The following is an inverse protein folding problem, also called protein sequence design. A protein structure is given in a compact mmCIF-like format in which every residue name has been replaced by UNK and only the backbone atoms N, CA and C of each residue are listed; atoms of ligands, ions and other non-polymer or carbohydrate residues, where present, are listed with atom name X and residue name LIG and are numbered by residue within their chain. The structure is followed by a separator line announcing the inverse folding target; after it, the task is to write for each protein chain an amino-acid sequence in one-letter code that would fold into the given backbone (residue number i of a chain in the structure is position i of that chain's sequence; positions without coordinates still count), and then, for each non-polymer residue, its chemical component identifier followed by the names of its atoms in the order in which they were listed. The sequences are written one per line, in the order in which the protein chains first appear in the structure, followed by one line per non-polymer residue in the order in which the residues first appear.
data_IF_130701891927
#
_entry.id   IF_130701891927
#
_cell.length_a   1.000
_cell.length_b   1.000
_cell.length_c   1.000
_cell.angle_alpha   90.00
_cell.angle_beta   90.00
_cell.angle_gamma   90.00
#
_symmetry.space_group_name_H-M   'P 1'
#
loop_
_entity.id
_entity.type
_entity.pdbx_description
1 polymer ?
#
# COMPACT_ATOMS: atom_id res chain seq x y z
N UNK A 1 -8.98 7.12 -48.06
CA UNK A 1 -7.89 7.10 -48.81
C UNK A 1 -6.78 7.72 -48.03
N UNK A 2 -6.04 7.59 -47.25
CA UNK A 2 -4.67 8.11 -46.85
C UNK A 2 -4.76 9.74 -46.05
N UNK A 3 -4.60 9.69 -45.06
CA UNK A 3 -3.68 9.85 -44.35
C UNK A 3 -1.80 10.40 -44.62
N UNK A 4 -1.94 11.51 -43.74
CA UNK A 4 -0.60 12.21 -43.43
C UNK A 4 -1.26 13.16 -41.93
N UNK A 5 -0.30 13.39 -41.20
CA UNK A 5 1.39 12.81 -41.11
C UNK A 5 2.08 14.05 -40.77
N UNK A 6 1.80 14.41 -39.41
CA UNK A 6 2.66 16.06 -38.78
C UNK A 6 3.69 15.36 -37.94
N UNK A 7 4.77 15.65 -38.20
CA UNK A 7 6.63 14.94 -37.83
C UNK A 7 7.15 16.61 -37.34
N UNK A 8 7.47 16.34 -35.84
CA UNK A 8 8.38 17.56 -35.89
C UNK A 8 9.23 17.99 -36.13
N UNK A 9 10.07 19.23 -36.54
CA UNK A 9 11.09 19.44 -36.50
C UNK A 9 11.27 20.34 -35.81
N UNK A 10 12.21 20.72 -34.79
CA UNK A 10 12.63 21.53 -34.18
C UNK A 10 13.84 21.78 -34.21
N UNK A 11 14.64 22.47 -34.90
CA UNK A 11 16.35 23.19 -35.37
C UNK A 11 16.08 24.09 -33.98
N UNK A 12 18.08 23.59 -33.86
CA UNK A 12 18.93 24.26 -33.17
C UNK A 12 18.62 25.84 -32.84
N UNK A 13 18.66 26.15 -31.47
CA UNK A 13 19.28 27.68 -31.48
C UNK A 13 20.12 27.04 -30.06
N UNK A 14 21.30 27.52 -30.30
CA UNK A 14 22.55 27.38 -29.35
C UNK A 14 23.01 29.41 -29.06
N UNK A 15 23.27 29.31 -27.82
CA UNK A 15 23.68 30.24 -27.41
C UNK A 15 23.98 31.62 -27.66
N UNK A 16 23.91 32.45 -26.51
CA UNK A 16 24.27 33.84 -25.89
C UNK A 16 23.96 34.83 -24.92
N UNK A 17 24.43 34.29 -23.87
CA UNK A 17 24.13 35.16 -22.88
C UNK A 17 25.06 34.36 -21.43
N UNK A 18 25.84 34.73 -21.24
CA UNK A 18 26.69 34.20 -19.85
C UNK A 18 27.46 35.61 -19.26
N UNK A 19 27.13 35.92 -18.38
CA UNK A 19 27.92 36.69 -17.55
C UNK A 19 27.42 37.39 -16.34
N UNK A 20 27.69 36.63 -15.16
CA UNK A 20 27.88 37.08 -14.20
C UNK A 20 26.78 36.41 -12.76
N UNK A 21 26.46 35.03 -12.28
CA UNK A 21 26.53 35.26 -11.11
C UNK A 21 27.21 34.03 -10.35
N UNK A 22 28.49 34.29 -10.20
CA UNK A 22 29.57 32.73 -9.57
C UNK A 22 29.00 33.42 -7.60
N UNK A 23 28.71 32.19 -7.54
CA UNK A 23 28.29 31.91 -6.32
C UNK A 23 27.66 30.56 -6.30
N UNK A 24 28.37 29.90 -5.50
CA UNK A 24 29.22 28.13 -5.11
C UNK A 24 27.85 27.86 -4.61
N UNK A 25 27.47 26.66 -5.19
CA UNK A 25 26.45 25.16 -4.70
C UNK A 25 26.05 24.63 -5.68
N UNK A 26 25.63 23.27 -5.91
CA UNK A 26 25.04 22.42 -6.23
C UNK A 26 25.81 21.74 -7.61
N UNK A 27 26.85 20.85 -7.57
CA UNK A 27 26.88 19.78 -8.17
C UNK A 27 26.84 18.42 -7.93
N UNK A 28 25.72 18.09 -7.92
CA UNK A 28 25.49 16.95 -7.41
C UNK A 28 24.47 15.98 -7.84
N UNK A 29 23.90 16.51 -9.01
CA UNK A 29 22.79 16.38 -10.16
C UNK A 29 23.03 15.57 -11.22
N UNK A 30 24.44 15.69 -12.18
CA UNK A 30 25.30 14.70 -13.07
C UNK A 30 25.79 13.29 -12.83
N UNK A 31 25.74 12.81 -11.51
CA UNK A 31 26.50 11.30 -11.61
C UNK A 31 25.20 10.41 -11.60
N UNK A 32 24.09 10.47 -11.38
CA UNK A 32 23.24 9.73 -11.20
C UNK A 32 22.65 8.88 -12.66
N UNK A 33 22.62 9.48 -13.60
CA UNK A 33 22.20 9.55 -15.01
C UNK A 33 23.31 8.28 -15.59
N UNK A 34 24.56 7.87 -15.17
CA UNK A 34 25.73 7.12 -15.61
C UNK A 34 25.36 5.66 -15.02
N UNK A 35 24.98 5.61 -13.91
CA UNK A 35 25.16 3.78 -13.14
C UNK A 35 23.66 3.04 -14.03
N UNK A 36 22.96 3.62 -14.76
CA UNK A 36 21.40 3.16 -15.77
C UNK A 36 21.74 2.62 -16.59
N UNK A 37 22.67 3.31 -17.30
CA UNK A 37 23.09 3.04 -18.37
C UNK A 37 23.80 1.77 -19.30
N UNK A 38 25.10 1.26 -18.19
CA UNK A 38 25.47 0.20 -18.35
C UNK A 38 24.70 -1.00 -17.81
N UNK A 39 23.90 -1.03 -16.89
CA UNK A 39 22.70 -2.10 -17.00
C UNK A 39 22.00 -2.58 -17.93
N UNK A 40 22.26 -1.68 -18.77
CA UNK A 40 20.85 -2.26 -20.05
C UNK A 40 21.81 -3.12 -20.93
N UNK A 41 22.38 -3.57 -21.12
CA UNK A 41 23.45 -4.56 -22.03
C UNK A 41 23.46 -6.03 -22.08
N UNK A 42 22.35 -6.33 -21.11
CA UNK A 42 22.19 -7.98 -20.83
C UNK A 42 21.08 -8.47 -21.07
N UNK A 43 20.22 -7.94 -21.76
CA UNK A 43 18.56 -8.29 -21.84
C UNK A 43 17.95 -8.21 -22.46
N UNK A 44 18.79 -8.19 -24.13
CA UNK A 44 17.85 -8.14 -25.43
C UNK A 44 17.61 -9.54 -25.70
N UNK A 45 17.01 -10.16 -25.11
CA UNK A 45 15.86 -11.03 -25.82
C UNK A 45 14.85 -10.60 -26.67
N UNK A 46 15.51 -10.68 -27.85
CA UNK A 46 14.30 -10.60 -28.94
C UNK A 46 12.98 -11.66 -28.98
N UNK A 47 11.71 -10.99 -28.66
CA UNK A 47 10.18 -11.55 -28.70
C UNK A 47 9.51 -11.95 -27.72
N UNK A 48 10.33 -11.68 -26.29
CA UNK A 48 9.07 -11.62 -25.24
C UNK A 48 8.72 -10.14 -24.58
N UNK A 49 7.00 -10.46 -24.59
CA UNK A 49 6.62 -9.45 -23.98
C UNK A 49 6.99 -8.84 -22.70
N UNK A 50 7.70 -7.46 -22.37
CA UNK A 50 7.96 -7.33 -21.22
C UNK A 50 7.69 -7.40 -20.24
N UNK A 51 6.29 -8.20 -20.14
CA UNK A 51 5.36 -8.38 -19.37
C UNK A 51 5.63 -10.28 -19.14
N UNK A 52 6.29 -10.92 -19.97
CA UNK A 52 6.43 -12.15 -19.92
C UNK A 52 8.00 -11.87 -19.49
N UNK A 53 8.63 -11.72 -18.79
CA UNK A 53 9.78 -11.41 -18.24
C UNK A 53 9.67 -11.86 -16.64
N UNK A 54 10.55 -12.83 -16.60
CA UNK A 54 10.07 -13.51 -14.90
C UNK A 54 10.41 -12.03 -14.25
N UNK A 55 9.72 -11.82 -13.17
CA UNK A 55 9.79 -10.97 -11.84
C UNK A 55 11.07 -11.58 -10.93
N UNK A 56 12.23 -11.16 -11.07
CA UNK A 56 13.34 -12.05 -10.34
C UNK A 56 13.56 -11.25 -8.82
N UNK A 57 12.66 -11.62 -8.01
CA UNK A 57 12.58 -11.31 -6.42
C UNK A 57 13.55 -11.59 -6.07
N UNK A 58 14.38 -11.70 -5.06
CA UNK A 58 16.03 -12.13 -4.17
C UNK A 58 14.71 -13.28 -3.16
N UNK A 59 14.92 -14.68 -3.17
CA UNK A 59 14.44 -15.11 -2.46
C UNK A 59 13.74 -14.62 -1.13
N UNK A 60 13.06 -14.21 -1.00
CA UNK A 60 12.37 -13.88 0.66
C UNK A 60 13.39 -14.38 2.21
N UNK A 61 13.81 -12.93 2.60
CA UNK A 61 14.78 -13.68 3.97
C UNK A 61 13.46 -13.60 5.32
N UNK A 62 13.12 -14.48 5.59
CA UNK A 62 12.20 -14.54 6.53
C UNK A 62 13.27 -14.23 7.75
N UNK A 63 12.56 -14.25 8.95
CA UNK A 63 13.61 -13.89 10.78
C UNK A 63 13.24 -15.54 10.98
N UNK A 64 14.12 -16.11 10.43
CA UNK A 64 14.59 -17.50 10.94
C UNK A 64 14.94 -17.71 12.13
N UNK A 65 15.40 -17.20 12.98
CA UNK A 65 15.71 -17.07 14.24
C UNK A 65 14.89 -17.12 14.87
N UNK A 66 13.70 -15.77 14.71
CA UNK A 66 12.60 -16.17 15.34
C UNK A 66 11.56 -17.18 15.55
N UNK A 67 11.32 -17.58 13.74
CA UNK A 67 10.53 -18.76 13.85
C UNK A 67 11.18 -20.01 13.80
N UNK A 68 12.27 -20.13 14.01
CA UNK A 68 12.49 -21.65 14.06
C UNK A 68 12.99 -21.75 15.82
N UNK A 69 13.27 -20.89 16.75
CA UNK A 69 13.06 -21.00 18.00
C UNK A 69 11.69 -21.37 18.34
N UNK A 70 12.00 -22.80 19.26
CA UNK A 70 11.23 -23.51 20.27
C UNK A 70 10.46 -22.46 20.94
N UNK A 71 11.60 -21.67 21.34
CA UNK A 71 10.61 -20.92 22.83
C UNK A 71 9.45 -20.16 22.45
N UNK A 72 9.73 -19.38 20.93
CA UNK A 72 8.86 -18.77 20.50
C UNK A 72 7.75 -19.71 19.82
N UNK A 73 7.43 -20.81 19.92
CA UNK A 73 6.25 -21.57 19.51
C UNK A 73 4.98 -21.15 20.26
N UNK A 74 4.81 -21.00 21.85
CA UNK A 74 3.97 -20.41 22.08
C UNK A 74 3.34 -19.21 22.47
N UNK A 75 3.93 -18.06 21.86
CA UNK A 75 3.82 -17.46 21.62
C UNK A 75 3.15 -16.91 19.93
N UNK A 76 4.16 -16.98 18.91
CA UNK A 76 3.81 -17.23 17.07
C UNK A 76 2.59 -18.02 17.25
N UNK A 77 2.26 -19.16 17.75
CA UNK A 77 0.78 -19.39 17.95
C UNK A 77 -0.64 -18.88 18.54
N UNK A 78 -0.21 -18.43 19.90
CA UNK A 78 -1.12 -17.61 20.53
C UNK A 78 -1.51 -16.15 19.44
N UNK A 79 0.02 -16.10 18.71
CA UNK A 79 -0.53 -14.47 17.78
C UNK A 79 -1.67 -15.00 16.56
N UNK A 80 -0.87 -16.06 16.37
CA UNK A 80 -2.03 -16.16 14.44
C UNK A 80 -3.47 -16.47 15.04
N UNK A 81 -3.82 -17.06 16.10
CA UNK A 81 -5.25 -17.66 17.03
C UNK A 81 -5.98 -16.25 17.30
N UNK A 82 -4.90 -15.29 18.34
CA UNK A 82 -6.03 -13.84 18.64
C UNK A 82 -5.78 -12.87 16.95
N UNK A 83 -5.66 -13.32 15.78
CA UNK A 83 -5.44 -12.47 14.67
C UNK A 83 -6.35 -13.55 13.70
N UNK A 84 -6.93 -14.27 14.44
CA UNK A 84 -7.51 -15.41 13.22
C UNK A 84 -6.80 -15.74 12.16
N UNK A 85 -5.14 -15.34 12.29
CA UNK A 85 -4.24 -15.77 10.95
C UNK A 85 -4.43 -16.77 10.28
N UNK A 86 -3.83 -17.33 9.26
CA UNK A 86 -2.89 -18.64 8.96
C UNK A 86 -1.71 -19.10 9.39
N UNK A 87 -1.50 -19.98 9.32
CA UNK A 87 0.22 -20.63 9.31
C UNK A 87 -0.23 -21.90 10.47
N UNK A 88 0.99 -22.65 9.81
CA UNK A 88 1.48 -24.14 10.59
C UNK A 88 2.86 -23.50 11.31
N UNK A 89 2.65 -23.31 12.28
CA UNK A 89 4.09 -23.08 12.84
C UNK A 89 4.79 -24.23 13.43
N UNK A 90 3.60 -25.43 13.84
CA UNK A 90 4.14 -26.94 14.50
C UNK A 90 5.05 -27.38 13.30
N UNK A 91 4.27 -27.23 12.16
CA UNK A 91 4.85 -27.80 11.00
C UNK A 91 6.19 -27.35 10.14
N UNK A 92 6.24 -25.83 10.56
CA UNK A 92 7.56 -25.12 9.54
C UNK A 92 8.70 -25.65 10.58
N UNK A 93 8.02 -25.93 12.32
CA UNK A 93 9.73 -26.65 13.02
C UNK A 93 10.38 -27.61 12.71
N UNK A 94 9.51 -28.14 12.61
CA UNK A 94 9.39 -29.62 12.01
C UNK A 94 10.03 -29.99 10.89
N UNK A 95 9.65 -29.19 9.72
CA UNK A 95 10.34 -29.17 8.26
C UNK A 95 11.81 -28.17 8.70
N UNK A 96 12.01 -27.58 9.44
CA UNK A 96 13.04 -26.93 9.95
C UNK A 96 14.44 -27.87 10.23
N UNK A 97 13.63 -28.40 11.20
CA UNK A 97 14.39 -29.77 11.78
C UNK A 97 14.91 -30.90 10.77
N UNK A 98 14.04 -31.11 10.06
CA UNK A 98 14.34 -32.45 9.02
C UNK A 98 15.05 -31.68 7.98
N UNK A 99 15.92 -30.14 7.50
CA UNK A 99 16.80 -29.48 6.38
C UNK A 99 17.82 -29.57 7.48
N UNK A 100 17.71 -29.48 8.52
CA UNK A 100 19.03 -29.47 9.19
C UNK A 100 19.80 -31.11 9.03
N UNK A 101 18.74 -31.89 9.00
CA UNK A 101 19.56 -33.53 9.17
C UNK A 101 19.51 -33.76 7.95
N UNK A 102 19.14 -32.97 6.58
CA UNK A 102 18.97 -33.62 5.25
C UNK A 102 20.48 -33.28 4.52
N UNK A 103 20.58 -34.34 3.73
CA UNK A 103 22.39 -34.07 3.41
C UNK A 103 22.04 -34.36 1.37
N UNK A 104 20.83 -34.47 0.97
CA UNK A 104 20.70 -34.90 -0.06
C UNK A 104 20.03 -33.01 -1.27
N UNK A 105 21.11 -32.30 -1.91
CA UNK A 105 20.32 -31.40 -2.38
C UNK A 105 19.52 -31.19 -3.05
N UNK A 106 18.88 -32.27 -3.58
CA UNK A 106 17.47 -32.15 -4.09
C UNK A 106 16.22 -31.68 -2.90
N UNK A 107 16.41 -32.53 -1.45
CA UNK A 107 15.75 -32.61 -1.34
C UNK A 107 15.99 -31.22 0.04
N UNK A 108 17.31 -30.73 0.25
CA UNK A 108 16.92 -29.73 1.23
C UNK A 108 16.34 -28.53 -0.01
N UNK A 109 16.17 -28.09 -1.40
CA UNK A 109 15.92 -27.17 -2.08
C UNK A 109 14.46 -27.41 -1.85
N UNK A 110 13.85 -29.21 -2.05
CA UNK A 110 12.72 -29.15 -1.78
C UNK A 110 11.45 -28.80 -0.24
N UNK A 111 12.00 -29.29 0.87
CA UNK A 111 11.94 -28.64 2.03
C UNK A 111 12.47 -27.35 2.61
N UNK A 112 13.42 -26.41 1.92
CA UNK A 112 13.65 -24.80 2.04
C UNK A 112 12.18 -24.17 1.35
N UNK A 113 11.77 -24.62 -0.16
CA UNK A 113 10.57 -24.42 -0.76
C UNK A 113 9.20 -24.64 0.24
N UNK A 114 9.23 -25.91 0.73
CA UNK A 114 8.10 -25.92 1.69
C UNK A 114 8.20 -24.97 3.23
N UNK A 115 9.44 -24.91 3.36
CA UNK A 115 9.30 -24.07 4.72
C UNK A 115 9.22 -22.33 4.30
N UNK A 116 9.49 -22.22 2.89
CA UNK A 116 9.35 -20.66 2.69
C UNK A 116 8.00 -20.26 2.47
N UNK A 117 7.03 -21.95 1.87
CA UNK A 117 5.65 -21.18 1.82
C UNK A 117 5.47 -21.65 3.76
N UNK A 118 5.61 -22.02 4.20
CA UNK A 118 4.80 -22.23 6.08
C UNK A 118 5.02 -20.86 6.11
N UNK A 119 6.14 -20.27 6.15
CA UNK A 119 6.73 -19.56 6.65
C UNK A 119 6.17 -18.17 6.18
N UNK A 120 5.60 -17.77 4.87
CA UNK A 120 5.04 -16.70 3.96
C UNK A 120 3.33 -16.86 4.84
N UNK A 121 2.97 -17.84 5.03
CA UNK A 121 1.27 -18.04 5.64
C UNK A 121 1.03 -17.03 7.08
N UNK A 122 2.59 -16.72 7.50
CA UNK A 122 2.30 -16.67 9.11
C UNK A 122 2.36 -15.08 9.30
N UNK A 123 1.65 -14.36 9.90
CA UNK A 123 1.37 -13.06 10.21
C UNK A 123 2.38 -12.34 10.81
N UNK A 124 2.68 -10.97 10.47
CA UNK A 124 3.21 -10.44 11.65
C UNK A 124 3.12 -10.63 13.17
N UNK A 125 3.96 -9.80 13.95
CA UNK A 125 3.48 -10.08 15.37
C UNK A 125 2.90 -8.96 15.35
N UNK A 126 2.00 -8.81 16.86
CA UNK A 126 0.96 -7.90 17.35
C UNK A 126 1.61 -7.28 17.91
N UNK A 127 1.67 -5.61 17.87
CA UNK A 127 1.96 -4.49 19.12
C UNK A 127 0.88 -4.87 20.14
N UNK A 128 1.90 -4.19 21.84
CA UNK A 128 1.07 -4.73 22.68
C UNK A 128 0.09 -3.43 22.98
N UNK A 129 0.03 -2.63 21.84
CA UNK A 129 -0.94 -1.74 22.04
C UNK A 129 -2.56 -1.72 21.34
N UNK A 130 -2.18 -2.74 20.83
CA UNK A 130 -3.75 -3.78 19.76
C UNK A 130 -4.64 -4.28 20.56
N UNK A 131 -5.77 -3.86 21.17
CA UNK A 131 -6.49 -4.75 22.07
C UNK A 131 -6.65 -6.26 20.86
N UNK A 132 -6.98 -6.99 22.18
CA UNK A 132 -7.25 -8.60 21.62
C UNK A 132 -9.00 -8.47 21.64
N UNK A 133 -8.93 -9.15 19.89
CA UNK A 133 -10.69 -9.42 19.78
C UNK A 133 -10.66 -9.24 18.34
N UNK A 134 -12.58 -8.89 18.24
CA UNK A 134 -12.48 -8.46 16.85
C UNK A 134 -12.93 -6.74 16.78
N UNK A 135 -13.58 -6.42 15.53
CA UNK A 135 -14.31 -4.62 14.91
C UNK A 135 -14.32 -3.80 16.04
N UNK A 136 -15.52 -5.26 17.23
CA UNK A 136 -16.33 -4.37 18.34
C UNK A 136 -15.17 -4.21 19.63
N UNK A 137 -14.28 -3.88 19.50
CA UNK A 137 -12.97 -4.19 20.61
C UNK A 137 -12.12 -3.00 20.19
N UNK A 138 -12.27 -2.70 18.67
CA UNK A 138 -11.43 -1.49 18.47
C UNK A 138 -11.69 -0.26 19.57
N UNK A 139 -10.75 0.08 20.35
CA UNK A 139 -10.38 1.42 20.73
C UNK A 139 -10.22 2.93 20.41
N UNK A 140 -11.19 3.51 21.03
CA UNK A 140 -11.41 5.04 20.96
C UNK A 140 -9.99 5.47 21.31
N UNK A 141 -9.31 6.16 20.83
CA UNK A 141 -8.00 7.42 20.66
C UNK A 141 -8.67 8.46 20.91
N UNK A 142 -8.99 9.09 19.95
CA UNK A 142 -9.24 10.74 19.83
C UNK A 142 -10.52 10.94 18.86
N UNK A 143 -11.38 12.19 19.23
CA UNK A 143 -12.71 12.51 18.28
C UNK A 143 -12.40 13.66 18.41
N UNK A 144 -12.48 14.28 16.92
CA UNK A 144 -12.74 15.51 16.29
C UNK A 144 -13.79 16.36 15.53
N UNK A 145 -13.92 17.53 15.78
CA UNK A 145 -14.73 17.98 14.95
C UNK A 145 -15.86 17.48 15.80
N UNK A 146 -17.47 18.32 15.46
CA UNK A 146 -18.98 17.80 15.95
C UNK A 146 -19.34 17.48 15.12
N UNK A 147 -20.65 16.43 15.77
CA UNK A 147 -21.90 16.34 14.67
C UNK A 147 -22.58 17.53 14.22
N UNK A 148 -23.07 17.21 12.98
CA UNK A 148 -23.82 18.34 12.65
C UNK A 148 -25.14 18.19 12.69
N UNK A 149 -25.81 19.23 13.03
CA UNK A 149 -27.08 19.57 13.37
C UNK A 149 -28.01 19.80 12.31
N UNK A 150 -29.32 19.05 11.85
CA UNK A 150 -29.82 19.36 10.20
C UNK A 150 -31.21 19.32 10.99
N UNK A 151 -31.96 20.85 10.46
CA UNK A 151 -33.14 20.70 10.46
C UNK A 151 -33.97 20.16 9.59
N UNK A 152 -33.45 19.30 8.78
CA UNK A 152 -34.26 18.06 8.15
C UNK A 152 -33.45 16.85 8.07
N UNK A 153 -34.19 15.88 7.42
CA UNK A 153 -33.45 14.83 7.39
C UNK A 153 -32.29 14.64 6.21
N UNK A 154 -30.77 14.34 6.20
CA UNK A 154 -29.99 14.12 5.46
C UNK A 154 -30.13 13.29 4.48
N UNK A 155 -29.95 13.56 3.18
CA UNK A 155 -30.19 12.43 2.25
C UNK A 155 -28.74 11.80 2.08
N UNK A 156 -28.79 10.56 1.72
CA UNK A 156 -27.44 10.10 1.07
C UNK A 156 -26.84 10.59 0.16
N UNK A 157 -24.75 10.40 0.32
CA UNK A 157 -24.82 10.94 -0.85
C UNK A 157 -25.18 10.48 -2.40
N UNK A 158 -25.57 9.60 -2.54
CA UNK A 158 -26.12 8.87 -3.70
C UNK A 158 -27.12 10.02 -4.34
N UNK A 159 -28.49 9.89 -3.08
CA UNK A 159 -29.95 10.71 -3.37
C UNK A 159 -29.02 12.51 -3.81
N UNK A 160 -28.32 12.52 -3.09
CA UNK A 160 -27.47 14.39 -3.38
C UNK A 160 -27.03 14.47 -4.67
N UNK A 161 -26.22 13.47 -4.63
CA UNK A 161 -25.02 13.40 -6.19
C UNK A 161 -26.24 13.09 -7.68
N UNK A 162 -27.07 12.41 -7.43
CA UNK A 162 -28.07 11.68 -8.48
C UNK A 162 -29.20 13.07 -8.64
N UNK A 163 -29.41 13.49 -7.51
CA UNK A 163 -30.45 14.70 -7.70
C UNK A 163 -30.07 16.38 -8.20
N UNK A 164 -28.47 15.90 -7.99
CA UNK A 164 -27.61 17.41 -8.74
C UNK A 164 -27.29 16.96 -10.31
N UNK A 165 -27.79 15.81 -10.66
CA UNK A 165 -27.06 15.38 -11.57
C UNK A 165 -25.43 14.93 -11.91
N UNK A 166 -24.53 15.12 -10.76
CA UNK A 166 -23.46 14.62 -10.46
C UNK A 166 -22.74 13.34 -10.67
N UNK A 167 -23.93 12.70 -10.02
CA UNK A 167 -23.64 11.33 -9.46
C UNK A 167 -24.36 10.19 -10.14
N UNK A 168 -23.71 9.17 -10.93
CA UNK A 168 -24.73 8.08 -11.51
C UNK A 168 -24.17 6.90 -11.11
N UNK A 169 -24.99 6.03 -10.70
CA UNK A 169 -24.88 4.75 -9.94
C UNK A 169 -25.77 4.02 -11.00
N UNK A 170 -26.86 4.90 -11.10
CA UNK A 170 -27.98 3.78 -12.09
C UNK A 170 -27.63 3.46 -13.94
N UNK A 171 -28.18 2.45 -14.22
CA UNK A 171 -27.83 2.41 -15.53
C UNK A 171 -26.15 2.01 -15.82
N UNK A 172 -25.11 1.93 -14.50
CA UNK A 172 -24.09 1.51 -14.76
C UNK A 172 -23.71 0.34 -15.33
N UNK A 173 -24.30 -0.64 -14.88
CA UNK A 173 -24.43 -2.13 -15.00
C UNK A 173 -24.27 -2.38 -16.35
N UNK A 174 -24.51 -2.20 -16.96
CA UNK A 174 -24.95 -1.91 -19.03
C UNK A 174 -23.40 -1.86 -19.05
N UNK A 175 -22.64 -1.29 -18.96
CA UNK A 175 -21.17 -0.80 -19.04
C UNK A 175 -20.53 -1.67 -18.03
N UNK A 176 -20.18 -1.65 -16.64
CA UNK A 176 -19.45 -1.86 -15.78
C UNK A 176 -19.68 -3.08 -14.71
N UNK A 177 -21.56 -3.28 -14.66
CA UNK A 177 -21.58 -4.01 -14.02
C UNK A 177 -22.20 -3.51 -12.16
N UNK A 178 -22.28 -3.78 -10.97
CA UNK A 178 -22.63 -3.17 -10.28
C UNK A 178 -21.50 -2.44 -9.36
N UNK A 179 -21.84 -2.25 -8.43
CA UNK A 179 -20.51 -1.44 -7.06
C UNK A 179 -19.48 -0.18 -7.83
N UNK A 180 -20.06 0.44 -8.71
CA UNK A 180 -19.48 1.24 -10.14
C UNK A 180 -19.92 2.40 -10.32
N UNK A 181 -19.60 3.30 -10.93
CA UNK A 181 -20.02 5.18 -10.78
C UNK A 181 -19.45 6.02 -11.79
N UNK A 182 -19.94 7.12 -11.52
CA UNK A 182 -19.32 7.95 -12.88
C UNK A 182 -19.84 9.39 -12.23
N UNK A 183 -18.84 10.11 -11.90
CA UNK A 183 -18.57 11.63 -11.51
C UNK A 183 -19.11 12.38 -12.56
N UNK A 184 -19.76 13.90 -13.04
CA UNK A 184 -20.20 14.13 -13.46
C UNK A 184 -19.86 15.75 -13.09
N UNK A 185 -19.41 16.72 -13.82
CA UNK A 185 -19.34 18.03 -14.35
C UNK A 185 -18.11 18.26 -12.53
N UNK A 186 -18.80 18.98 -11.42
CA UNK A 186 -18.45 19.51 -10.17
C UNK A 186 -17.90 18.47 -9.46
N UNK A 187 -18.92 17.46 -9.31
CA UNK A 187 -18.02 16.04 -8.53
C UNK A 187 -16.68 15.72 -9.37
N UNK A 188 -16.22 15.78 -10.37
CA UNK A 188 -15.37 15.18 -11.05
C UNK A 188 -14.43 15.97 -10.71
N UNK A 189 -14.56 17.27 -10.62
CA UNK A 189 -13.82 18.36 -10.15
C UNK A 189 -13.60 18.22 -9.14
N UNK A 190 -14.67 17.95 -7.94
CA UNK A 190 -13.84 17.97 -6.47
C UNK A 190 -13.11 16.66 -6.37
N UNK A 191 -13.60 15.41 -6.66
CA UNK A 191 -12.50 14.67 -6.69
C UNK A 191 -11.09 15.23 -7.18
N UNK A 192 -10.63 15.42 -8.03
CA UNK A 192 -9.21 16.34 -8.33
C UNK A 192 -8.84 17.04 -7.35
N UNK A 193 -9.79 18.14 -7.17
CA UNK A 193 -9.45 18.77 -5.92
C UNK A 193 -8.89 18.31 -4.51
N UNK A 194 -9.39 17.17 -4.37
CA UNK A 194 -9.41 16.59 -2.99
C UNK A 194 -8.00 15.67 -3.33
N UNK A 195 -7.52 15.22 -4.34
CA UNK A 195 -6.30 14.62 -4.75
C UNK A 195 -5.03 15.71 -4.55
N UNK A 196 -5.47 17.04 -5.67
CA UNK A 196 -4.26 18.11 -5.72
C UNK A 196 -4.68 18.91 -4.12
N UNK A 197 -5.38 19.13 -3.33
CA UNK A 197 -4.92 19.01 -2.15
C UNK A 197 -4.63 18.31 -0.80
N UNK A 198 -4.55 16.79 -0.78
CA UNK A 198 -3.93 16.11 -0.26
C UNK A 198 -2.45 15.89 -0.82
N UNK A 199 -2.20 16.00 -2.25
CA UNK A 199 -0.63 15.79 -2.40
C UNK A 199 0.33 17.32 -2.22
N UNK A 200 -0.81 18.73 -2.29
CA UNK A 200 0.24 19.62 -1.94
C UNK A 200 0.47 19.52 -0.66
N UNK A 201 -0.27 19.05 0.54
CA UNK A 201 -0.07 19.05 1.94
C UNK A 201 1.24 17.83 1.99
N UNK A 202 0.63 16.67 1.52
CA UNK A 202 2.33 15.76 1.27
C UNK A 202 3.55 16.03 1.06
N UNK A 203 3.57 17.08 -0.35
CA UNK A 203 4.85 17.71 -0.99
C UNK A 203 5.35 18.95 0.71
N UNK A 204 4.12 19.50 1.09
CA UNK A 204 4.77 20.21 2.08
C UNK A 204 5.42 19.60 3.43
N UNK A 205 5.21 18.27 3.52
CA UNK A 205 5.91 17.50 4.67
C UNK A 205 6.94 16.46 4.41
N UNK A 206 7.52 17.24 3.01
CA UNK A 206 8.74 16.71 2.17
C UNK A 206 8.38 15.48 1.67
N UNK A 207 7.26 14.67 1.54
CA UNK A 207 7.02 13.46 0.68
C UNK A 207 7.09 13.69 -0.92
N UNK A 208 8.15 12.44 -1.27
CA UNK A 208 8.19 13.13 -2.79
C UNK A 208 7.01 11.88 -3.86
N UNK A 209 6.66 12.57 -4.68
CA UNK A 209 5.11 12.24 -5.51
C UNK A 209 6.10 11.13 -6.55
N UNK A 210 5.17 9.97 -6.81
CA UNK A 210 5.92 8.76 -7.88
C UNK A 210 4.72 8.88 -8.10
N UNK A 211 4.42 8.41 -9.56
CA UNK A 211 3.67 7.67 -10.48
C UNK A 211 3.65 6.66 -10.45
N UNK A 212 3.06 5.33 -10.24
CA UNK A 212 3.19 3.85 -10.23
C UNK A 212 2.48 3.26 -11.09
N UNK A 213 2.60 1.98 -11.68
CA UNK A 213 1.28 0.96 -12.39
C UNK A 213 0.69 0.12 -11.38
N UNK A 214 -0.37 0.47 -12.65
CA UNK A 214 -1.91 -0.36 -11.34
C UNK A 214 -2.00 -1.93 -11.66
N UNK A 215 -1.15 -2.54 -13.07
CA UNK A 215 -0.65 -3.53 -13.23
C UNK A 215 0.66 -4.14 -12.81
N UNK A 216 0.42 -4.86 -12.15
CA UNK A 216 1.90 -5.31 -11.17
C UNK A 216 1.35 -6.82 -11.44
N UNK A 217 3.16 -7.67 -10.76
CA UNK A 217 3.13 -8.98 -10.88
C UNK A 217 2.74 -9.82 -9.66
N UNK A 218 1.87 -11.14 -9.02
CA UNK A 218 1.19 -11.24 -7.93
C UNK A 218 2.02 -11.47 -6.73
N UNK A 219 3.08 -11.71 -7.04
CA UNK A 219 4.44 -11.85 -6.10
C UNK A 219 4.89 -10.34 -5.74
N UNK A 220 4.59 -9.35 -6.20
CA UNK A 220 4.80 -7.68 -5.17
C UNK A 220 3.36 -8.05 -4.16
N UNK A 221 2.28 -8.20 -5.02
CA UNK A 221 1.18 -8.41 -3.79
C UNK A 221 1.26 -9.39 -2.66
N UNK A 222 1.89 -10.48 -2.79
CA UNK A 222 2.04 -11.29 -2.17
C UNK A 222 3.30 -11.24 -0.78
N UNK A 223 4.03 -10.30 -1.43
CA UNK A 223 5.47 -9.54 -0.62
C UNK A 223 4.45 -8.76 0.32
N UNK A 224 3.76 -8.03 -0.07
CA UNK A 224 2.55 -6.87 0.77
C UNK A 224 1.53 -7.92 1.56
N UNK A 225 1.81 -8.92 2.01
CA UNK A 225 0.60 -9.99 2.44
C UNK A 225 -0.70 -10.17 2.23
N UNK A 226 -0.61 -10.03 0.69
CA UNK A 226 -1.99 -10.03 -0.26
C UNK A 226 -1.98 -11.92 -0.54
N UNK A 227 -3.18 -12.35 -0.42
CA UNK A 227 -3.36 -13.62 -0.86
C UNK A 227 -3.67 -13.60 -2.28
N UNK A 228 -3.22 -13.60 -3.46
CA UNK A 228 -3.65 -13.54 -5.10
C UNK A 228 -4.65 -14.65 -5.84
N UNK A 229 -4.58 -15.84 -4.91
CA UNK A 229 -5.20 -17.03 -5.19
C UNK A 229 -5.79 -17.73 -4.26
N UNK A 230 -7.19 -18.19 -4.43
CA UNK A 230 -8.28 -18.54 -3.96
C UNK A 230 -9.45 -18.41 -3.99
N UNK A 231 -10.67 -19.12 -3.41
CA UNK A 231 -12.40 -18.52 -4.03
C UNK A 231 -12.55 -17.01 -3.55
N UNK A 232 -11.41 -16.67 -2.40
CA UNK A 232 -12.31 -15.29 -2.16
C UNK A 232 -11.14 -14.24 -2.43
N UNK A 233 -10.56 -14.30 -3.63
CA UNK A 233 -9.27 -13.26 -3.72
C UNK A 233 -10.07 -11.97 -4.22
N UNK A 234 -9.71 -10.63 -3.35
CA UNK A 234 -9.95 -9.51 -3.30
C UNK A 234 -9.48 -8.95 -4.91
N UNK A 235 -8.40 -9.77 -5.37
CA UNK A 235 -7.48 -9.16 -6.23
C UNK A 235 -8.15 -9.82 -7.99
N UNK A 236 -7.94 -8.54 -8.77
CA UNK A 236 -8.54 -8.95 -10.47
C UNK A 236 -7.13 -9.05 -11.08
N UNK A 237 -7.39 -10.89 -11.65
CA UNK A 237 -6.37 -10.98 -12.74
C UNK A 237 -6.39 -10.84 -13.56
N UNK A 238 -5.57 -10.74 -14.37
CA UNK A 238 -5.38 -10.09 -16.00
C UNK A 238 -5.09 -11.65 -16.88
N UNK A 239 -6.15 -12.12 -17.61
CA UNK A 239 -6.23 -14.10 -17.70
C UNK A 239 -5.27 -14.54 -18.82
N UNK A 240 -4.04 -13.74 -19.04
CA UNK A 240 -3.25 -13.96 -20.25
C UNK A 240 -1.77 -13.62 -19.84
N UNK A 241 -1.92 -13.41 -18.53
CA UNK A 241 0.16 -12.59 -18.45
C UNK A 241 0.42 -13.14 -17.02
N UNK A 242 -0.28 -13.66 -16.02
CA UNK A 242 -0.27 -13.40 -15.03
C UNK A 242 -0.21 -12.33 -13.66
N UNK A 243 -1.01 -11.50 -14.03
CA UNK A 243 -0.61 -9.99 -13.96
C UNK A 243 -1.96 -9.78 -13.43
N UNK A 244 -2.07 -9.03 -12.19
CA UNK A 244 -3.07 -8.32 -10.98
C UNK A 244 -2.94 -6.75 -11.18
N UNK A 245 -4.07 -6.41 -11.10
CA UNK A 245 -4.66 -4.89 -10.62
C UNK A 245 -4.45 -4.69 -9.73
N UNK A 246 -3.54 -3.63 -9.06
CA UNK A 246 -3.17 -3.70 -7.84
C UNK A 246 -4.58 -2.56 -6.90
N UNK A 247 -4.78 -3.46 -5.75
CA UNK A 247 -5.85 -3.05 -5.13
C UNK A 247 -5.94 -1.64 -4.01
N UNK A 248 -4.70 -1.42 -3.90
CA UNK A 248 -4.04 -0.14 -3.40
C UNK A 248 -2.70 0.39 -4.38
N UNK A 249 -2.22 1.83 -3.87
CA UNK A 249 -1.20 1.99 -4.22
C UNK A 249 -0.07 1.98 -3.36
N UNK A 250 0.17 1.29 -2.44
CA UNK A 250 1.25 0.53 -1.65
C UNK A 250 1.56 -0.07 -1.98
N UNK A 251 1.10 -1.15 -3.11
CA UNK A 251 1.50 -1.82 -3.89
C UNK A 251 2.59 -1.90 -4.65
N UNK A 252 2.42 -1.60 -5.37
CA UNK A 252 3.33 -1.16 -6.48
C UNK A 252 4.84 -0.03 -5.62
N UNK A 253 3.76 0.86 -4.46
CA UNK A 253 5.19 1.45 -3.86
C UNK A 253 6.06 0.76 -3.74
N UNK A 254 5.40 -0.27 -2.85
CA UNK A 254 6.46 -1.31 -2.05
C UNK A 254 7.33 -2.08 -3.38
N UNK A 255 6.53 -2.44 -4.44
CA UNK A 255 7.42 -2.87 -5.79
C UNK A 255 8.58 -1.93 -6.06
N UNK A 256 8.37 -0.45 -5.64
CA UNK A 256 9.59 0.23 -6.48
C UNK A 256 10.80 0.13 -5.49
N UNK A 257 10.98 -0.40 -4.54
CA UNK A 257 12.00 -0.89 -3.37
C UNK A 257 12.00 -2.07 -3.87
N UNK A 258 11.60 -3.00 -4.14
CA UNK A 258 12.26 -4.37 -4.63
C UNK A 258 13.69 -4.79 -4.83
N UNK A 259 14.80 -5.48 -4.08
CA UNK A 259 15.96 -5.43 -4.36
C UNK A 259 17.01 -4.39 -4.09
N UNK A 260 16.21 -3.44 -3.10
CA UNK A 260 16.87 -2.37 -3.24
C UNK A 260 18.07 -2.77 -1.68
N UNK A 261 18.85 -1.77 -1.36
CA UNK A 261 19.43 -1.59 -0.81
C UNK A 261 20.11 0.18 -0.12
N UNK A 262 19.00 0.59 0.86
CA UNK A 262 19.09 2.12 1.04
C UNK A 262 20.43 2.47 1.88
N UNK A 263 20.45 3.41 1.57
CA UNK A 263 21.75 4.05 2.64
C UNK A 263 21.30 4.56 4.25
N UNK A 264 21.58 4.38 5.11
CA UNK A 264 20.74 4.39 6.59
C UNK A 264 20.49 6.14 6.48
N UNK A 265 21.58 7.15 5.83
CA UNK A 265 21.54 8.81 5.94
C UNK A 265 19.85 9.05 4.73
N UNK A 266 19.73 8.12 4.16
CA UNK A 266 18.39 8.67 3.35
C UNK A 266 17.13 8.29 4.15
N UNK A 267 17.20 7.63 5.17
CA UNK A 267 16.15 7.53 5.88
C UNK A 267 15.73 8.00 6.81
N UNK A 268 14.51 8.72 7.28
CA UNK A 268 13.49 8.03 6.77
C UNK A 268 13.32 8.29 5.22
N UNK A 269 12.72 7.17 4.20
CA UNK A 269 11.80 8.06 2.88
C UNK A 269 10.62 7.80 3.30
N UNK A 270 10.10 8.57 2.50
CA UNK A 270 8.60 9.00 2.48
C UNK A 270 8.23 9.49 1.51
N UNK A 271 7.43 8.74 0.42
CA UNK A 271 6.78 8.84 -0.89
C UNK A 271 5.53 8.76 -0.68
N UNK A 272 4.77 9.23 -1.90
CA UNK A 272 3.60 9.17 -1.96
C UNK A 272 3.20 8.95 -3.28
N UNK A 273 1.84 8.46 -3.98
CA UNK A 273 1.39 8.32 -4.98
C UNK A 273 -0.39 8.78 -5.33
N UNK A 274 -0.44 8.90 -6.64
CA UNK A 274 -2.20 8.75 -6.69
C UNK A 274 -2.43 7.66 -7.40
N UNK A 275 -3.57 6.50 -7.49
CA UNK A 275 -3.55 5.35 -8.15
C UNK A 275 -4.92 5.01 -8.23
N UNK A 276 -5.48 4.53 -9.04
CA UNK A 276 -6.55 3.66 -9.13
C UNK A 276 -6.59 2.15 -8.79
N UNK A 277 -7.29 2.08 -7.91
CA UNK A 277 -7.04 1.21 -6.91
C UNK A 277 -8.60 0.11 -7.16
N UNK A 278 -8.36 -1.14 -7.31
CA UNK A 278 -9.03 -2.62 -7.99
C UNK A 278 -9.09 -3.61 -6.61
N UNK A 279 -10.27 -3.67 -6.17
CA UNK A 279 -11.09 -4.61 -5.75
C UNK A 279 -12.42 -5.51 -5.91
N UNK A 280 -12.40 -6.38 -6.03
CA UNK A 280 -13.14 -7.60 -6.48
C UNK A 280 -13.81 -7.84 -5.19
N UNK A 281 -14.38 -6.29 -4.65
CA UNK A 281 -15.26 -6.70 -3.23
C UNK A 281 -16.75 -7.91 -3.89
N UNK A 282 -16.51 -8.59 -3.16
CA UNK A 282 -17.96 -9.40 -3.07
C UNK A 282 -18.90 -9.12 -0.93
N UNK A 283 -19.56 -7.82 -1.58
CA UNK A 283 -20.58 -7.78 -0.25
C UNK A 283 -21.49 -7.16 -0.60
N UNK A 284 -22.34 -8.25 0.12
CA UNK A 284 -24.29 -7.55 -0.22
C UNK A 284 -24.74 -6.94 0.96
N UNK A 285 -23.52 -6.31 2.29
CA UNK A 285 -24.22 -5.79 3.43
C UNK A 285 -25.01 -4.76 2.62
N UNK A 286 -25.97 -3.99 2.81
CA UNK A 286 -26.53 -2.84 2.39
C UNK A 286 -26.12 -1.54 3.15
N UNK A 287 -25.38 -1.33 4.21
CA UNK A 287 -24.86 -0.35 4.58
C UNK A 287 -23.13 -0.16 3.73
N UNK A 288 -23.20 -0.79 3.57
CA UNK A 288 -22.21 -0.50 2.10
C UNK A 288 -22.56 0.05 0.80
N UNK A 289 -23.71 -0.35 0.36
CA UNK A 289 -23.83 0.14 -0.68
C UNK A 289 -24.11 1.93 -1.29
N UNK A 290 -24.23 1.80 -2.43
CA UNK A 290 -23.54 3.23 -2.74
C UNK A 290 -21.74 3.60 -3.56
N UNK A 291 -21.35 4.38 -2.89
CA UNK A 291 -19.88 4.33 -3.43
C UNK A 291 -18.97 4.22 -2.23
N UNK A 292 -19.44 3.37 -1.21
CA UNK A 292 -18.94 3.48 -0.12
C UNK A 292 -17.32 2.31 -0.36
N UNK A 293 -18.60 0.94 -0.92
CA UNK A 293 -17.66 -0.34 -1.17
C UNK A 293 -18.10 0.11 -3.01
N UNK A 294 -17.10 0.08 -3.70
CA UNK A 294 -16.99 -0.02 -4.79
C UNK A 294 -15.62 -0.54 -5.99
N UNK A 295 -15.97 -1.33 -7.03
CA UNK A 295 -14.61 -1.98 -7.32
C UNK A 295 -13.57 -1.13 -7.89
N UNK A 296 -13.66 0.08 -8.23
CA UNK A 296 -12.41 1.27 -8.78
C UNK A 296 -12.89 2.20 -7.54
N UNK A 297 -11.23 2.87 -7.39
CA UNK A 297 -11.64 4.63 -6.33
C UNK A 297 -10.09 4.80 -7.02
N UNK A 298 -10.45 6.16 -6.48
CA UNK A 298 -8.65 7.24 -6.42
C UNK A 298 -8.52 6.77 -5.27
N UNK A 299 -6.84 6.80 -4.96
CA UNK A 299 -6.39 7.10 -3.48
C UNK A 299 -5.47 7.90 -3.59
N UNK A 300 -4.68 8.09 -2.93
CA UNK A 300 -3.30 9.02 -2.28
C UNK A 300 -2.74 8.48 -1.42
N UNK A 301 -1.77 7.42 -1.63
CA UNK A 301 -0.60 6.53 -0.52
C UNK A 301 0.27 7.57 -0.01
N UNK A 302 0.00 7.11 1.04
CA UNK A 302 1.34 7.49 2.15
C UNK A 302 2.51 6.06 2.39
N UNK A 303 3.40 5.69 1.80
CA UNK A 303 4.74 4.65 1.75
C UNK A 303 6.13 5.55 2.95
N UNK A 304 6.24 4.65 3.44
CA UNK A 304 7.68 4.75 4.60
C UNK A 304 8.26 4.12 4.58
N UNK A 305 9.61 4.00 4.27
CA UNK A 305 11.02 3.23 4.38
C UNK A 305 11.87 3.93 5.54
N UNK A 306 11.80 3.21 7.00
CA UNK A 306 12.72 3.74 7.86
C UNK A 306 13.59 2.71 8.49
N UNK A 307 14.41 3.19 9.60
CA UNK A 307 15.30 2.09 10.00
C UNK A 307 15.04 1.08 11.12
N UNK A 308 15.27 0.04 11.39
CA UNK A 308 14.86 -1.19 12.17
C UNK A 308 14.35 -0.81 13.76
N UNK A 309 14.58 0.90 13.86
CA UNK A 309 14.57 1.33 15.61
C UNK A 309 13.35 1.65 15.63
N UNK A 310 12.78 0.74 16.86
CA UNK A 310 11.32 0.74 17.10
C UNK A 310 10.93 2.11 16.98
N UNK A 311 12.01 3.03 17.56
CA UNK A 311 11.65 4.47 18.04
C UNK A 311 11.13 5.62 16.97
N UNK A 312 12.03 4.98 15.58
CA UNK A 312 12.10 5.93 13.80
C UNK A 312 11.06 5.41 13.69
N UNK A 313 10.61 3.71 13.71
CA UNK A 313 9.24 3.66 13.41
C UNK A 313 8.19 3.95 14.39
N UNK A 314 7.93 3.86 15.41
CA UNK A 314 7.07 4.51 16.12
C UNK A 314 6.46 6.60 15.88
N UNK A 315 8.13 7.16 15.42
CA UNK A 315 8.05 8.52 15.33
C UNK A 315 7.28 8.78 13.54
N UNK A 316 7.67 7.85 12.68
CA UNK A 316 7.14 7.77 11.36
C UNK A 316 5.68 7.19 11.50
N UNK A 317 5.48 6.17 12.15
CA UNK A 317 3.84 6.30 12.49
C UNK A 317 3.37 7.82 13.00
N UNK A 318 3.55 7.83 14.22
CA UNK A 318 2.92 9.51 14.95
C UNK A 318 2.56 10.68 13.42
N UNK A 319 4.01 10.38 12.65
CA UNK A 319 3.65 11.46 11.62
C UNK A 319 2.73 11.43 10.50
N UNK A 320 2.42 10.27 10.35
CA UNK A 320 1.37 9.54 9.31
C UNK A 320 -0.04 9.92 9.95
N UNK A 321 -0.48 9.88 11.07
CA UNK A 321 -1.06 9.54 12.22
C UNK A 321 -1.40 11.23 11.77
N UNK A 322 -0.42 12.19 12.27
CA UNK A 322 -0.93 13.67 11.96
C UNK A 322 -1.25 14.58 10.86
N UNK A 323 -0.44 13.62 9.91
CA UNK A 323 -1.04 13.95 8.63
C UNK A 323 -2.28 13.93 8.40
N UNK A 324 -2.90 12.54 8.54
CA UNK A 324 -4.22 12.49 8.72
C UNK A 324 -5.35 13.32 9.03
N UNK A 325 -5.23 13.41 10.18
CA UNK A 325 -6.05 14.29 10.82
C UNK A 325 -5.80 15.82 10.68
N UNK A 326 -4.86 16.09 10.32
CA UNK A 326 -4.19 17.63 9.63
C UNK A 326 -5.72 18.05 8.32
N UNK A 327 -5.19 16.75 7.14
CA UNK A 327 -6.10 16.55 6.15
C UNK A 327 -8.02 16.32 6.43
N UNK A 328 -8.10 16.06 7.44
CA UNK A 328 -9.53 15.79 8.07
C UNK A 328 -9.75 16.93 8.77
N UNK A 329 -8.91 17.60 9.50
CA UNK A 329 -9.67 18.74 10.12
C UNK A 329 -10.04 19.95 9.17
N UNK A 330 -8.93 19.92 8.32
CA UNK A 330 -8.50 21.08 7.07
C UNK A 330 -10.03 20.92 6.13
N UNK A 331 -10.68 19.62 5.97
CA UNK A 331 -11.73 19.33 5.54
C UNK A 331 -13.19 19.72 6.04
N UNK A 332 -12.75 20.19 7.43
CA UNK A 332 -14.16 20.07 8.71
C UNK A 332 -15.00 18.77 9.22
N UNK A 333 -14.09 17.53 8.84
CA UNK A 333 -15.29 16.23 8.80
C UNK A 333 -15.06 16.57 10.47
N UNK A 334 -15.77 15.53 11.33
CA UNK A 334 -16.12 14.95 12.20
C UNK A 334 -15.91 13.28 11.86
N UNK A 335 -14.71 13.26 12.78
CA UNK A 335 -14.06 11.86 12.43
C UNK A 335 -13.79 11.53 14.40
N UNK A 336 -13.42 10.11 14.31
CA UNK A 336 -12.77 9.35 15.45
C UNK A 336 -11.57 8.76 14.89
N UNK A 337 -10.48 8.30 15.52
CA UNK A 337 -9.47 7.49 15.65
C UNK A 337 -9.00 6.67 16.67
N UNK A 338 -9.45 5.43 15.81
CA UNK A 338 -9.22 3.85 16.28
C UNK A 338 -8.23 3.09 16.46
N UNK A 339 -7.56 2.72 17.59
CA UNK A 339 -6.80 1.50 17.74
C UNK A 339 -7.74 0.02 17.36
N UNK A 340 -6.92 -0.40 16.33
CA UNK A 340 -8.03 -1.63 16.09
C UNK A 340 -7.29 -3.05 16.77
N UNK A 341 -7.93 -3.84 16.74
CA UNK A 341 -7.61 -4.75 17.49
C UNK A 341 -6.88 -5.74 16.92
N UNK A 342 -6.54 -7.39 17.03
CA UNK A 342 -5.83 -8.20 16.91
C UNK A 342 -6.27 -9.01 15.33
N UNK A 343 -7.90 -8.99 15.38
CA UNK A 343 -8.07 -9.58 14.25
C UNK A 343 -8.47 -8.98 13.07
N UNK A 344 -8.26 -7.23 13.53
CA UNK A 344 -8.40 -6.47 12.19
C UNK A 344 -7.15 -6.07 11.80
N UNK A 345 -6.16 -6.51 12.40
CA UNK A 345 -4.98 -6.37 12.00
C UNK A 345 -4.39 -6.42 10.11
N UNK A 346 -4.99 -7.74 10.11
CA UNK A 346 -4.79 -8.13 9.00
C UNK A 346 -3.62 -9.22 9.34
N UNK A 347 -2.98 -9.91 7.87
CA UNK A 347 -1.39 -10.56 7.83
C UNK A 347 0.00 -9.08 8.24
N UNK A 348 -0.33 -7.95 7.61
CA UNK A 348 1.36 -7.74 7.63
C UNK A 348 0.96 -6.63 8.43
N UNK A 349 0.18 -6.17 8.92
CA UNK A 349 0.07 -5.26 10.13
C UNK A 349 0.61 -5.47 11.49
N UNK A 350 1.68 -4.72 12.41
CA UNK A 350 1.80 -4.95 13.37
C UNK A 350 0.84 -4.13 14.35
N UNK A 351 1.11 -3.60 14.01
CA UNK A 351 0.04 -2.08 14.73
C UNK A 351 -0.61 -1.19 13.57
N UNK A 352 -2.42 -0.61 13.52
CA UNK A 352 -3.04 -0.60 12.84
C UNK A 352 -3.98 0.51 13.51
N UNK A 353 -3.90 1.66 12.90
CA UNK A 353 -4.97 2.98 13.33
C UNK A 353 -6.10 3.12 11.93
N UNK A 354 -6.98 3.21 12.59
CA UNK A 354 -8.10 3.58 11.65
C UNK A 354 -8.64 5.17 11.94
N UNK A 355 -9.38 6.00 11.03
CA UNK A 355 -9.78 7.02 11.09
C UNK A 355 -11.19 6.98 10.87
N UNK A 356 -12.33 7.31 11.39
CA UNK A 356 -13.67 7.05 10.69
C UNK A 356 -14.67 8.56 10.84
N UNK A 357 -15.18 8.93 9.79
CA UNK A 357 -16.08 10.04 9.57
C UNK A 357 -17.12 9.70 9.74
N UNK A 358 -17.83 10.40 10.56
CA UNK A 358 -19.18 10.87 10.60
C UNK A 358 -20.28 10.99 9.33
N UNK A 359 -20.74 9.93 9.14
CA UNK A 359 -21.76 10.11 7.71
C UNK A 359 -23.05 10.18 8.37
N UNK A 360 -24.06 11.33 8.47
CA UNK A 360 -24.70 11.70 8.86
C UNK A 360 -26.36 11.12 8.00
N UNK A 361 -25.99 10.75 7.10
CA UNK A 361 -27.51 9.83 6.25
C UNK A 361 -28.07 8.50 6.72
N UNK A 362 -27.02 8.18 6.97
CA UNK A 362 -26.95 6.83 7.71
C UNK A 362 -26.83 6.55 9.32
N UNK A 363 -26.65 7.42 10.01
CA UNK A 363 -25.78 7.55 11.28
C UNK A 363 -24.95 6.59 11.91
N UNK A 364 -23.91 6.62 11.04
CA UNK A 364 -23.24 5.84 11.03
C UNK A 364 -21.64 5.99 11.01
N UNK A 365 -20.19 5.78 11.33
CA UNK A 365 -18.99 5.90 11.14
C UNK A 365 -18.26 4.38 10.19
N UNK A 366 -17.97 5.89 9.41
CA UNK A 366 -17.38 4.95 8.39
C UNK A 366 -15.72 5.42 8.21
N UNK A 367 -14.94 4.13 8.09
CA UNK A 367 -13.47 4.23 7.80
C UNK A 367 -13.10 5.25 7.02
N UNK A 368 -12.27 6.10 6.95
CA UNK A 368 -11.59 7.04 5.87
C UNK A 368 -9.76 6.82 5.34
N UNK A 369 -9.30 6.39 6.49
CA UNK A 369 -8.01 5.98 6.80
C UNK A 369 -7.95 4.93 7.46
N UNK A 370 -6.14 4.24 7.22
CA UNK A 370 -5.55 3.36 7.92
C UNK A 370 -4.36 3.20 7.50
N UNK A 371 -3.46 3.84 8.97
CA UNK A 371 -2.26 3.75 8.84
C UNK A 371 -1.29 2.26 9.71
N UNK A 372 -0.28 1.62 8.91
CA UNK A 372 0.08 0.50 9.29
C UNK A 372 1.68 0.51 9.80
N UNK A 373 1.70 0.48 10.99
CA UNK A 373 3.59 -0.65 11.18
C UNK A 373 3.34 -1.38 10.81
N UNK A 374 4.49 -2.14 9.79
CA UNK A 374 4.33 -3.47 9.20
C UNK A 374 5.84 -4.32 9.45
N UNK A 375 6.14 -3.28 10.41
CA UNK A 375 7.91 -3.56 10.88
C UNK A 375 8.49 -3.96 9.96
N UNK A 376 9.11 -5.63 9.83
CA UNK A 376 9.66 -6.30 8.82
C UNK A 376 9.54 -7.33 8.05
N UNK A 377 7.81 -6.84 7.69
CA UNK A 377 7.13 -8.44 7.05
C UNK A 377 7.22 -8.00 5.89
N UNK A 378 7.39 -7.09 5.33
CA UNK A 378 7.22 -6.57 3.62
C UNK A 378 8.49 -6.27 3.62
N UNK A 379 8.96 -6.01 4.22
CA UNK A 379 11.04 -5.56 4.06
C UNK A 379 11.18 -6.95 3.58
N UNK A 380 11.04 -8.28 4.65
CA UNK A 380 12.27 -9.49 4.18
C UNK A 380 11.21 -9.98 3.13
N UNK A 381 9.88 -9.78 2.44
CA UNK A 381 9.24 -10.77 1.61
C UNK A 381 9.52 -9.88 0.11
N UNK A 382 10.23 -8.37 0.01
CA UNK A 382 10.48 -7.91 -1.17
C UNK A 382 11.85 -7.65 -1.16
N UNK A 383 12.82 -8.68 -0.41
CA UNK A 383 14.52 -7.67 -0.24
C UNK A 383 14.44 -6.11 0.10
N UNK A 384 13.70 -5.84 1.03
CA UNK A 384 14.13 -3.95 0.92
C UNK A 384 14.95 -3.98 2.10
N UNK A 385 16.77 -3.85 1.90
CA UNK A 385 17.35 -3.68 2.77
C UNK A 385 17.86 -2.00 3.08
N UNK A 386 18.95 -1.71 4.35
CA UNK A 386 19.88 -0.48 4.08
C UNK A 386 21.23 -0.82 4.61
N UNK A 387 21.89 0.00 4.61
CA UNK A 387 23.02 -0.32 4.54
C UNK A 387 23.54 0.59 6.30
N UNK A 388 24.01 0.09 7.36
CA UNK A 388 24.53 0.33 8.41
C UNK A 388 25.87 -0.03 8.29
N UNK A 389 26.78 0.47 9.15
CA UNK A 389 28.14 -0.17 9.18
C UNK A 389 28.12 -1.58 9.48
N UNK A 390 27.07 -1.88 9.42
CA UNK A 390 26.70 -3.81 9.86
C UNK A 390 25.94 -4.60 8.37
N UNK A 391 25.70 -3.90 7.18
CA UNK A 391 24.88 -4.44 6.14
C UNK A 391 23.26 -5.31 7.07
N UNK A 392 22.88 -4.43 8.23
CA UNK A 392 21.40 -4.45 8.41
C UNK A 392 20.08 -4.75 7.56
N UNK A 393 19.04 -5.45 8.05
CA UNK A 393 17.60 -5.28 7.41
C UNK A 393 17.01 -4.20 7.48
N UNK A 394 16.10 -3.69 6.90
CA UNK A 394 14.98 -2.55 7.39
C UNK A 394 13.60 -3.37 7.86
N UNK A 395 13.64 -2.07 8.22
CA UNK A 395 11.72 -2.21 8.77
C UNK A 395 10.99 -1.35 7.74
N UNK A 396 10.17 -1.91 6.83
CA UNK A 396 9.26 -1.31 6.02
C UNK A 396 7.68 -1.10 6.38
N UNK A 397 7.25 0.46 6.33
CA UNK A 397 6.21 0.95 6.73
C UNK A 397 5.24 0.90 5.51
N UNK A 398 3.86 0.49 5.82
CA UNK A 398 2.72 0.47 5.07
C UNK A 398 1.96 1.23 5.47
N UNK A 399 1.85 2.50 4.89
CA UNK A 399 0.58 3.54 5.50
C UNK A 399 -0.38 4.02 4.43
N UNK A 400 -1.83 4.19 4.88
CA UNK A 400 -2.65 4.68 3.46
C UNK A 400 -3.92 5.64 3.93
N UNK A 401 -3.50 6.50 3.28
CA UNK A 401 -4.80 7.40 3.24
C UNK A 401 -5.87 7.33 2.22
N UNK A 402 -6.73 6.71 2.41
CA UNK A 402 -7.72 6.86 1.39
C UNK A 402 -8.31 7.92 1.31
N UNK A 403 -8.32 8.82 0.26
CA UNK A 403 -8.79 9.99 -0.05
C UNK A 403 -10.38 9.21 -0.49
N UNK A 404 -10.66 8.26 -0.95
CA UNK A 404 -12.03 7.88 -1.64
C UNK A 404 -13.23 8.02 -0.51
N UNK A 405 -13.00 7.74 0.54
CA UNK A 405 -14.05 8.03 1.84
C UNK A 405 -13.83 9.67 2.62
N UNK A 406 -13.72 10.26 1.97
CA UNK A 406 -13.72 12.27 1.76
C UNK A 406 -14.79 12.28 0.62
N UNK A 407 -15.33 11.16 -0.20
CA UNK A 407 -16.04 11.82 -1.33
C UNK A 407 -17.46 11.34 -0.56
#
# INVERSE_FOLDING_TARGET
MASFGLRVVCQQCRCHQLNRLKGSRHLSSITYSHRLVQKKKQNQNQGVSPWNSPLVIKTPEFDWSFLCDTNNLSQIKDNIEKRKGVGDIEKLQATWKQLQDETSDSRKQELTNELNKLAADIPNTSSHLSPVGDESEAKLLETHGEKKEFSFKPKSCVQVGSNLGVLRTEYVSLTTGTSTYYFVGDLAQLEQALVQYTLQHLISKGFNVVTVPDIIHPAVIEGCGFKTTGEKTQVYKLNDQDLCLAGTGEMPLAGYFINETLNYNELPKKICTVSKCFRAETSNIEIEKGIYRVHQFTKVEMFGVTSASPEESRKLMEEFMSIQKELFIGLGLHFRVLEMPTQELGAPAHRKIDMEAWMPSKEFWGEISSTSDCTDFQSRRLSIMYTDEQNNILHTFSDFTSIKKLQ
#
